data_IF_215237082899
#
_entry.id   IF_215237082899
#
_cell.length_a   1.000
_cell.length_b   1.000
_cell.length_c   1.000
_cell.angle_alpha   90.00
_cell.angle_beta   90.00
_cell.angle_gamma   90.00
#
_symmetry.space_group_name_H-M   'P 1'
#
loop_
_entity.id
_entity.type
_entity.pdbx_description
1 polymer ?
#
# COMPACT_ATOMS: atom_id res chain seq x y z
N UNK A 1 42.58 13.49 18.54
CA UNK A 1 41.78 12.38 18.37
C UNK A 1 41.24 11.62 17.99
N UNK A 2 40.41 12.15 16.63
CA UNK A 2 39.87 11.51 15.32
C UNK A 2 41.22 10.79 14.82
N UNK A 3 42.35 11.30 14.08
CA UNK A 3 43.67 10.68 13.96
C UNK A 3 44.04 8.87 14.48
N UNK A 4 43.91 9.36 16.17
CA UNK A 4 44.23 8.02 16.85
C UNK A 4 42.84 7.09 16.51
N UNK A 5 41.96 7.21 16.66
CA UNK A 5 40.99 6.39 16.17
C UNK A 5 41.08 5.91 14.78
N UNK A 6 41.56 6.41 13.97
CA UNK A 6 41.41 5.61 12.33
C UNK A 6 42.73 5.00 12.39
N UNK A 7 44.10 5.42 13.17
CA UNK A 7 44.64 4.15 13.03
C UNK A 7 44.46 2.93 14.18
N UNK A 8 44.13 2.75 15.24
CA UNK A 8 43.26 1.80 16.10
C UNK A 8 42.64 1.05 15.25
N UNK A 9 41.66 1.56 14.09
CA UNK A 9 40.58 0.44 13.69
C UNK A 9 41.43 0.40 12.00
N UNK A 10 42.70 1.04 11.65
CA UNK A 10 43.14 0.68 10.61
C UNK A 10 44.20 -0.59 11.19
N UNK A 11 44.73 -1.12 12.50
CA UNK A 11 45.53 -2.07 12.84
C UNK A 11 44.59 -3.16 13.01
N UNK A 12 42.81 -3.12 13.62
CA UNK A 12 41.95 -4.37 13.24
C UNK A 12 40.96 -4.36 12.04
N UNK A 13 41.72 -4.30 11.03
CA UNK A 13 40.68 -3.78 10.06
C UNK A 13 39.70 -4.81 9.52
N UNK A 14 40.17 -6.45 9.45
CA UNK A 14 38.72 -7.23 9.39
C UNK A 14 37.65 -7.06 9.92
N UNK A 15 37.56 -7.43 11.53
CA UNK A 15 37.16 -7.32 12.27
C UNK A 15 35.85 -5.79 12.23
N UNK A 16 36.57 -4.52 12.18
CA UNK A 16 35.94 -3.45 12.02
C UNK A 16 35.39 -3.58 10.88
N UNK A 17 35.81 -3.75 9.56
CA UNK A 17 34.89 -3.83 8.47
C UNK A 17 33.84 -4.70 8.18
N UNK A 18 33.95 -5.90 8.88
CA UNK A 18 32.78 -6.85 9.16
C UNK A 18 31.96 -6.03 10.26
N UNK A 19 31.67 -5.85 11.28
CA UNK A 19 30.94 -5.44 11.92
C UNK A 19 30.30 -4.03 11.29
N UNK A 20 31.11 -3.44 10.45
CA UNK A 20 31.06 -2.01 9.25
C UNK A 20 29.93 -2.55 8.87
N UNK A 21 30.19 -3.24 7.70
CA UNK A 21 28.85 -4.04 7.12
C UNK A 21 27.62 -4.54 7.49
N UNK A 22 27.39 -5.06 8.78
CA UNK A 22 26.53 -5.45 9.69
C UNK A 22 26.22 -4.24 10.11
N UNK A 23 26.09 -3.34 10.69
CA UNK A 23 25.41 -2.48 10.95
C UNK A 23 24.88 -1.64 9.89
N UNK A 24 25.88 -1.50 8.77
CA UNK A 24 25.37 -1.31 7.50
C UNK A 24 23.75 -1.91 7.02
N UNK A 25 23.77 -2.73 6.60
CA UNK A 25 22.98 -3.70 6.56
C UNK A 25 21.62 -3.86 7.08
N UNK A 26 22.37 -3.75 8.51
CA UNK A 26 20.83 -3.48 9.63
C UNK A 26 20.53 -2.44 9.49
N UNK A 27 21.35 -1.21 9.18
CA UNK A 27 20.63 -0.25 8.85
C UNK A 27 19.42 0.38 7.85
N UNK A 28 19.75 -0.13 6.59
CA UNK A 28 18.82 -0.56 5.18
C UNK A 28 18.11 -1.72 5.67
N UNK A 29 18.14 -2.59 6.36
CA UNK A 29 16.89 -3.22 6.99
C UNK A 29 15.63 -2.79 7.74
N UNK A 30 16.23 -1.89 8.68
CA UNK A 30 15.59 -1.16 8.97
C UNK A 30 14.76 0.39 9.11
N UNK A 31 15.70 0.92 7.99
CA UNK A 31 15.04 1.68 6.84
C UNK A 31 14.11 1.29 6.28
N UNK A 32 14.11 0.09 5.59
CA UNK A 32 13.18 -0.51 4.72
C UNK A 32 11.78 -1.15 5.84
N UNK A 33 11.78 -1.80 6.73
CA UNK A 33 10.96 -1.88 7.90
C UNK A 33 10.01 -0.40 8.18
N UNK A 34 11.13 0.22 8.75
CA UNK A 34 10.12 1.76 9.27
C UNK A 34 9.71 2.29 8.07
N UNK A 35 9.91 2.46 6.64
CA UNK A 35 9.31 3.24 5.57
C UNK A 35 8.13 2.44 5.18
N UNK A 36 7.74 1.40 5.61
CA UNK A 36 6.58 0.25 5.19
C UNK A 36 5.77 0.83 6.69
N UNK A 37 6.25 0.80 7.62
CA UNK A 37 5.20 0.46 8.93
C UNK A 37 4.68 2.34 9.15
N UNK A 38 5.73 3.08 9.05
CA UNK A 38 5.44 4.50 8.75
C UNK A 38 4.27 4.35 7.44
N UNK A 39 4.55 4.34 6.03
CA UNK A 39 3.66 4.05 5.48
C UNK A 39 2.52 3.26 5.38
N UNK A 40 1.97 2.44 6.00
CA UNK A 40 0.84 1.48 6.96
C UNK A 40 0.62 2.65 7.37
N UNK A 41 1.11 3.03 8.69
CA UNK A 41 0.21 3.54 9.62
C UNK A 41 0.04 4.72 9.42
N UNK A 42 0.43 5.65 8.38
CA UNK A 42 -0.11 6.85 7.90
C UNK A 42 -1.74 6.48 6.99
N UNK A 43 -1.77 5.37 6.01
CA UNK A 43 -2.59 4.81 5.14
C UNK A 43 -3.57 4.16 6.09
N UNK A 44 -3.72 3.70 7.15
CA UNK A 44 -4.55 3.21 8.11
C UNK A 44 -5.50 4.51 8.32
N UNK A 45 -5.12 5.32 8.59
CA UNK A 45 -5.98 6.65 9.41
C UNK A 45 -6.66 7.63 8.23
N UNK A 46 -6.36 7.46 6.70
CA UNK A 46 -6.35 7.71 5.32
C UNK A 46 -8.10 7.52 5.73
N UNK A 47 -9.06 8.60 4.95
CA UNK A 47 -10.43 8.01 4.89
C UNK A 47 -10.66 6.69 3.68
N UNK A 48 -11.32 5.48 3.75
CA UNK A 48 -11.28 4.90 2.72
C UNK A 48 -12.46 5.38 1.37
N UNK A 49 -13.37 6.39 1.81
CA UNK A 49 -14.45 6.93 1.03
C UNK A 49 -15.51 5.56 0.34
N UNK A 50 -15.30 4.37 1.41
CA UNK A 50 -16.99 3.83 1.24
C UNK A 50 -16.93 3.09 2.30
N UNK A 51 -18.42 2.60 2.50
CA UNK A 51 -18.44 1.25 3.60
C UNK A 51 -18.83 0.09 3.20
N UNK A 52 -18.21 -0.98 3.01
CA UNK A 52 -17.88 -2.31 3.31
C UNK A 52 -18.47 -3.34 3.40
N UNK A 53 -18.51 -3.04 4.99
CA UNK A 53 -19.25 -3.81 5.99
C UNK A 53 -20.64 -4.64 5.38
N UNK A 54 -21.24 -5.78 5.60
CA UNK A 54 -22.36 -6.48 5.30
C UNK A 54 -22.55 -6.24 4.03
N UNK A 55 -21.57 -5.72 2.93
CA UNK A 55 -21.64 -5.62 1.39
C UNK A 55 -20.98 -7.10 0.88
N UNK A 56 -22.16 -7.79 0.21
CA UNK A 56 -21.59 -9.16 -0.12
C UNK A 56 -21.76 -8.89 -2.09
N UNK A 57 -20.61 -9.75 -2.65
CA UNK A 57 -20.82 -9.42 -4.31
C UNK A 57 -20.88 -10.84 -4.91
N UNK A 58 -21.68 -10.44 -5.35
CA UNK A 58 -22.26 -11.72 -6.42
C UNK A 58 -21.25 -11.71 -7.81
N UNK A 59 -20.61 -12.07 -7.79
CA UNK A 59 -19.80 -12.48 -9.32
C UNK A 59 -20.78 -13.54 -9.51
N UNK A 60 -21.26 -12.67 -11.32
CA UNK A 60 -21.97 -13.74 -12.51
C UNK A 60 -21.03 -13.92 -13.36
N UNK A 61 -21.14 -14.90 -14.23
CA UNK A 61 -20.67 -15.62 -15.50
C UNK A 61 -21.50 -16.44 -16.41
N UNK A 62 -21.52 -16.24 -17.75
CA UNK A 62 -22.58 -16.30 -18.31
C UNK A 62 -22.19 -18.01 -18.87
N UNK A 63 -22.23 -19.22 -18.59
CA UNK A 63 -21.51 -20.47 -19.31
C UNK A 63 -21.76 -20.16 -20.96
N UNK A 64 -20.96 -20.76 -20.96
CA UNK A 64 -20.16 -21.73 -22.08
C UNK A 64 -21.18 -21.73 -23.49
N UNK A 65 -21.92 -21.35 -24.49
CA UNK A 65 -23.07 -21.64 -25.38
C UNK A 65 -24.56 -21.34 -24.74
N UNK A 66 -24.22 -20.65 -23.54
CA UNK A 66 -25.70 -20.13 -23.26
C UNK A 66 -26.71 -18.72 -23.91
N UNK A 67 -27.60 -18.55 -24.57
CA UNK A 67 -28.47 -17.57 -25.16
C UNK A 67 -27.97 -16.38 -24.11
N UNK A 68 -28.51 -15.06 -24.45
CA UNK A 68 -29.11 -13.77 -23.98
C UNK A 68 -29.36 -14.02 -22.65
N UNK A 69 -28.29 -13.63 -21.62
CA UNK A 69 -28.84 -13.67 -20.01
C UNK A 69 -29.73 -12.06 -19.23
N UNK A 70 -29.69 -11.77 -20.65
CA UNK A 70 -29.93 -10.46 -20.04
C UNK A 70 -31.52 -10.22 -19.24
N UNK A 71 -32.40 -10.84 -19.32
CA UNK A 71 -33.35 -10.93 -18.35
C UNK A 71 -33.47 -11.81 -17.71
N UNK A 72 -33.07 -12.76 -17.49
CA UNK A 72 -32.41 -13.84 -16.19
C UNK A 72 -31.38 -13.13 -15.47
N UNK A 73 -30.45 -12.23 -15.43
CA UNK A 73 -29.87 -11.24 -14.46
C UNK A 73 -30.53 -9.74 -14.24
N UNK A 74 -31.70 -9.14 -15.37
CA UNK A 74 -32.62 -8.39 -14.49
C UNK A 74 -33.64 -9.41 -13.50
N UNK A 75 -34.07 -10.13 -13.44
CA UNK A 75 -34.77 -11.06 -12.50
C UNK A 75 -34.86 -10.91 -11.46
N UNK A 76 -32.81 -11.40 -11.94
CA UNK A 76 -32.37 -11.82 -10.46
C UNK A 76 -31.78 -10.63 -9.32
N UNK A 77 -31.93 -9.26 -10.36
CA UNK A 77 -31.57 -8.35 -9.55
C UNK A 77 -32.63 -7.77 -8.58
N UNK A 78 -33.89 -7.64 -9.45
CA UNK A 78 -35.24 -7.55 -8.90
C UNK A 78 -35.41 -8.24 -7.99
N UNK A 79 -35.50 -9.32 -8.02
CA UNK A 79 -35.57 -10.46 -7.00
C UNK A 79 -34.50 -9.90 -5.38
N UNK A 80 -33.95 -10.06 -5.64
CA UNK A 80 -32.64 -9.64 -4.80
C UNK A 80 -33.74 -8.38 -4.02
N UNK A 81 -33.43 -7.48 -4.59
CA UNK A 81 -34.04 -6.10 -3.87
C UNK A 81 -35.21 -6.39 -3.36
N UNK A 82 -36.00 -7.71 -3.82
CA UNK A 82 -37.21 -8.00 -2.89
C UNK A 82 -37.07 -8.34 -1.38
N UNK A 83 -36.29 -8.61 -0.99
CA UNK A 83 -35.40 -9.71 0.24
C UNK A 83 -35.50 -8.71 1.25
N UNK A 84 -36.61 -8.66 2.36
CA UNK A 84 -36.24 -7.64 3.72
C UNK A 84 -35.16 -7.65 4.14
N UNK A 85 -34.23 -8.57 4.17
CA UNK A 85 -32.66 -8.73 4.56
C UNK A 85 -31.70 -7.97 3.45
N UNK A 86 -32.24 -7.76 2.43
CA UNK A 86 -31.19 -6.52 1.08
C UNK A 86 -31.97 -5.31 1.55
N UNK A 87 -30.75 -4.19 2.23
CA UNK A 87 -31.14 -3.05 2.33
C UNK A 87 -30.88 -2.28 0.91
N UNK A 88 -29.99 -2.40 -0.07
CA UNK A 88 -29.61 -1.65 -1.78
C UNK A 88 -29.13 -3.30 -1.98
N UNK A 89 -29.72 -3.00 -3.61
CA UNK A 89 -28.49 -3.95 -4.34
C UNK A 89 -28.09 -3.26 -5.37
N UNK A 90 -26.83 -3.31 -6.15
CA UNK A 90 -26.23 -2.63 -7.15
C UNK A 90 -25.51 -3.47 -7.89
N UNK A 91 -25.73 -2.65 -9.58
CA UNK A 91 -24.56 -3.27 -10.16
C UNK A 91 -23.09 -2.35 -10.63
N UNK A 92 -22.45 -3.36 -10.98
CA UNK A 92 -20.84 -3.14 -11.35
C UNK A 92 -20.64 -4.01 -12.16
N UNK A 93 -19.25 -3.33 -12.82
CA UNK A 93 -18.17 -4.52 -13.64
C UNK A 93 -17.61 -5.82 -13.19
N UNK A 94 -17.41 -7.08 -13.54
CA UNK A 94 -16.86 -8.63 -12.91
C UNK A 94 -15.68 -7.96 -12.00
N UNK A 95 -14.97 -7.20 -12.26
CA UNK A 95 -13.81 -6.82 -11.63
C UNK A 95 -13.28 -5.82 -10.01
N UNK A 96 -14.92 -6.02 -10.03
CA UNK A 96 -14.78 -5.01 -8.49
C UNK A 96 -14.61 -6.25 -7.45
N UNK A 97 -13.77 -5.95 -6.44
CA UNK A 97 -13.74 -4.67 -6.17
C UNK A 97 -12.56 -3.87 -6.66
N UNK A 98 -11.63 -5.28 -7.60
CA UNK A 98 -10.34 -4.66 -7.91
C UNK A 98 -10.26 -3.14 -9.09
N UNK A 99 -11.27 -3.63 -10.08
CA UNK A 99 -11.92 -2.85 -11.13
C UNK A 99 -10.97 -2.96 -12.49
N UNK A 100 -10.79 -1.62 -13.23
CA UNK A 100 -10.60 -2.41 -14.92
C UNK A 100 -9.24 -1.15 -15.05
N UNK A 101 -8.24 -1.29 -15.05
CA UNK A 101 -6.94 -0.34 -15.42
C UNK A 101 -7.47 0.06 -16.59
N UNK A 102 -6.77 1.64 -16.54
CA UNK A 102 -7.25 1.95 -17.82
C UNK A 102 -5.45 3.20 -17.90
N UNK A 103 -5.05 3.31 -19.23
CA UNK A 103 -3.69 3.57 -18.67
C UNK A 103 -3.66 4.82 -20.13
N UNK A 104 -4.74 5.80 -20.69
CA UNK A 104 -4.63 6.02 -21.64
C UNK A 104 -6.22 7.30 -21.46
N UNK A 105 -6.04 8.21 -20.50
CA UNK A 105 -7.04 8.94 -19.87
C UNK A 105 -6.40 10.69 -20.14
N UNK A 106 -7.03 11.45 -21.21
CA UNK A 106 -6.19 12.29 -21.82
C UNK A 106 -6.48 13.74 -21.28
N UNK A 107 -6.57 14.73 -21.00
CA UNK A 107 -6.76 15.95 -21.19
C UNK A 107 -5.98 17.10 -21.87
N UNK A 108 -6.79 17.57 -22.52
CA UNK A 108 -6.62 18.37 -23.68
C UNK A 108 -4.98 18.14 -24.45
N UNK A 109 -5.44 16.92 -25.03
CA UNK A 109 -4.12 16.06 -25.41
C UNK A 109 -2.99 15.81 -24.80
N UNK A 110 -2.46 16.49 -23.57
CA UNK A 110 -1.08 16.87 -23.15
C UNK A 110 -0.72 16.24 -21.61
N UNK A 111 -2.00 16.02 -20.68
CA UNK A 111 -1.57 15.41 -20.25
C UNK A 111 -2.22 13.88 -19.59
N UNK A 112 -1.44 12.91 -19.68
CA UNK A 112 -2.01 11.47 -19.58
C UNK A 112 -2.15 11.51 -18.25
N UNK A 113 -2.89 10.36 -18.06
CA UNK A 113 -2.96 9.64 -16.68
C UNK A 113 -3.94 7.80 -16.95
N UNK A 114 -3.46 7.37 -15.71
CA UNK A 114 -4.31 5.73 -15.61
C UNK A 114 -5.02 6.16 -14.34
N UNK A 115 -6.57 5.36 -14.52
CA UNK A 115 -7.25 5.23 -13.67
C UNK A 115 -8.17 3.38 -13.73
N UNK A 116 -8.61 3.31 -12.39
CA UNK A 116 -9.12 2.17 -12.04
C UNK A 116 -10.70 2.84 -12.62
N UNK A 117 -11.13 2.11 -13.32
CA UNK A 117 -12.98 2.03 -14.03
C UNK A 117 -13.56 1.29 -13.76
N UNK A 118 -14.60 1.33 -12.63
CA UNK A 118 -15.94 1.27 -12.32
C UNK A 118 -17.44 1.39 -13.35
N UNK A 119 -17.86 0.39 -13.19
CA UNK A 119 -18.96 0.87 -13.79
C UNK A 119 -20.09 0.59 -12.62
N UNK A 120 -21.24 1.74 -12.95
CA UNK A 120 -21.48 2.17 -11.95
C UNK A 120 -23.51 2.15 -12.24
N UNK A 121 -24.38 1.55 -11.84
CA UNK A 121 -25.71 1.61 -11.66
C UNK A 121 -25.99 3.61 -10.98
N UNK A 122 -27.16 3.41 -10.33
CA UNK A 122 -27.67 4.48 -9.86
C UNK A 122 -27.77 4.32 -8.45
N UNK A 123 -27.42 3.02 -7.62
CA UNK A 123 -27.60 2.23 -6.34
C UNK A 123 -26.42 2.34 -6.30
N UNK A 124 -25.63 2.27 -6.42
CA UNK A 124 -24.17 2.07 -6.16
C UNK A 124 -23.65 3.15 -5.36
N UNK A 125 -23.73 4.02 -5.51
CA UNK A 125 -23.48 5.33 -4.52
C UNK A 125 -24.35 5.10 -3.08
N UNK A 126 -25.25 4.69 -3.05
CA UNK A 126 -25.93 4.42 -1.46
C UNK A 126 -25.94 3.15 -1.02
N UNK A 127 -25.37 2.23 -1.66
CA UNK A 127 -25.13 0.80 -1.80
C UNK A 127 -23.45 0.79 -0.71
N UNK A 128 -22.71 1.37 -1.48
CA UNK A 128 -21.24 1.59 -0.96
C UNK A 128 -21.43 3.04 0.17
N UNK A 129 -22.56 3.50 0.48
CA UNK A 129 -22.59 5.09 0.89
C UNK A 129 -21.24 5.89 0.46
N UNK A 130 -21.23 6.16 -0.41
CA UNK A 130 -19.76 7.44 -1.34
C UNK A 130 -20.19 8.46 -1.13
N UNK A 131 -19.57 9.08 -0.60
CA UNK A 131 -19.73 10.56 -0.44
C UNK A 131 -19.25 11.34 -1.74
N UNK A 132 -20.40 12.13 -2.04
CA UNK A 132 -20.29 12.81 -3.28
C UNK A 132 -19.84 14.53 -2.61
N UNK A 133 -18.84 14.89 -3.29
CA UNK A 133 -18.30 16.16 -3.53
C UNK A 133 -18.60 16.98 -4.06
N UNK A 134 -18.93 17.00 -4.88
CA UNK A 134 -19.23 17.74 -6.14
C UNK A 134 -20.13 17.24 -7.32
N UNK A 135 -20.46 18.53 -8.22
CA UNK A 135 -21.74 17.54 -8.94
C UNK A 135 -22.88 16.84 -8.74
N UNK A 136 -23.25 15.83 -9.75
CA UNK A 136 -24.22 15.04 -9.37
C UNK A 136 -23.96 13.45 -9.45
N UNK A 137 -24.76 12.67 -8.80
CA UNK A 137 -24.38 10.59 -9.29
C UNK A 137 -24.92 10.81 -10.61
N UNK A 138 -24.93 9.52 -11.23
CA UNK A 138 -25.65 9.06 -11.98
C UNK A 138 -27.16 8.58 -11.57
N UNK A 139 -28.14 9.17 -12.62
CA UNK A 139 -29.58 8.99 -12.50
C UNK A 139 -30.49 8.56 -13.62
N UNK A 140 -31.58 8.60 -14.07
CA UNK A 140 -32.34 8.02 -14.84
C UNK A 140 -32.17 8.85 -16.25
N UNK A 141 -32.24 9.42 -16.47
CA UNK A 141 -31.23 10.41 -17.59
C UNK A 141 -30.19 9.92 -18.42
N UNK A 142 -29.21 9.29 -17.14
CA UNK A 142 -27.69 8.56 -17.89
C UNK A 142 -28.65 7.29 -18.26
N UNK A 143 -29.64 6.51 -17.88
CA UNK A 143 -30.02 5.32 -18.68
C UNK A 143 -30.28 4.93 -20.09
N UNK A 144 -30.10 6.03 -20.90
CA UNK A 144 -30.41 5.99 -22.19
C UNK A 144 -28.83 5.49 -22.73
N UNK A 145 -28.86 4.76 -22.72
CA UNK A 145 -27.42 4.08 -23.41
C UNK A 145 -27.77 2.44 -24.15
N UNK A 146 -28.44 1.57 -23.77
CA UNK A 146 -28.34 0.72 -25.20
C UNK A 146 -27.64 1.09 -26.72
N UNK A 147 -26.44 0.87 -26.84
CA UNK A 147 -25.43 1.27 -27.87
C UNK A 147 -26.27 -0.18 -28.43
N UNK A 148 -26.70 -0.32 -29.80
CA UNK A 148 -27.46 -1.54 -30.15
C UNK A 148 -25.87 -2.05 -30.28
N UNK A 149 -25.61 -3.60 -29.91
CA UNK A 149 -24.42 -4.51 -30.00
C UNK A 149 -23.88 -4.34 -31.23
N UNK A 150 -24.51 -4.24 -32.14
CA UNK A 150 -24.34 -4.21 -33.68
C UNK A 150 -24.11 -2.49 -34.17
N UNK A 151 -24.36 -1.44 -33.67
CA UNK A 151 -23.19 0.29 -33.84
C UNK A 151 -22.26 -0.49 -34.56
N UNK A 152 -21.10 -0.91 -34.26
CA UNK A 152 -20.36 -1.70 -34.96
C UNK A 152 -20.32 -2.82 -35.34
N UNK A 153 -20.20 -2.99 -36.42
CA UNK A 153 -19.94 -4.45 -37.07
C UNK A 153 -18.34 -5.29 -36.48
N UNK A 154 -18.63 -6.00 -35.83
CA UNK A 154 -17.50 -7.24 -35.78
C UNK A 154 -16.46 -7.02 -36.48
N UNK A 155 -14.92 -6.48 -36.37
CA UNK A 155 -14.45 -6.12 -37.59
C UNK A 155 -14.73 -5.49 -38.67
N UNK A 156 -15.17 -3.94 -37.69
CA UNK A 156 -14.62 -2.74 -38.91
C UNK A 156 -13.69 -2.11 -38.41
N UNK A 157 -12.94 -1.99 -39.67
CA UNK A 157 -11.66 -1.40 -39.40
C UNK A 157 -12.09 0.39 -39.19
N UNK A 158 -13.04 0.67 -40.02
CA UNK A 158 -13.32 2.58 -39.84
C UNK A 158 -14.64 2.84 -38.73
N UNK A 159 -13.92 2.86 -37.69
CA UNK A 159 -14.78 2.74 -36.48
C UNK A 159 -15.29 4.54 -36.43
N UNK A 160 -14.39 4.98 -37.22
CA UNK A 160 -14.85 6.72 -37.36
C UNK A 160 -15.92 6.93 -37.99
N UNK A 161 -16.63 6.23 -39.03
CA UNK A 161 -17.29 7.08 -39.73
C UNK A 161 -18.14 6.14 -39.49
N UNK A 162 -18.77 5.50 -38.85
CA UNK A 162 -20.17 5.02 -38.36
C UNK A 162 -20.53 6.15 -37.61
N UNK A 163 -22.12 5.99 -37.87
CA UNK A 163 -23.19 6.97 -37.40
C UNK A 163 -22.85 7.07 -35.52
N UNK A 164 -22.30 7.47 -35.06
CA UNK A 164 -22.40 8.54 -33.43
C UNK A 164 -23.52 8.27 -33.23
N UNK A 165 -24.14 7.14 -32.34
CA UNK A 165 -25.19 7.56 -31.62
C UNK A 165 -25.51 8.40 -31.13
N UNK A 166 -26.22 9.16 -31.11
CA UNK A 166 -26.76 10.94 -30.48
C UNK A 166 -26.47 11.30 -29.62
N UNK A 167 -25.51 11.30 -29.04
CA UNK A 167 -24.61 11.89 -27.43
C UNK A 167 -24.17 13.11 -27.45
N UNK A 168 -24.40 14.17 -26.75
CA UNK A 168 -23.21 15.26 -27.00
C UNK A 168 -22.18 15.26 -25.53
N UNK A 169 -21.88 13.72 -24.66
CA UNK A 169 -21.16 13.22 -24.23
C UNK A 169 -21.31 12.39 -23.51
N UNK A 170 -20.58 11.40 -23.03
CA UNK A 170 -21.31 10.08 -21.70
C UNK A 170 -20.21 10.48 -20.53
N UNK A 171 -21.45 10.35 -19.36
CA UNK A 171 -21.36 11.19 -18.19
C UNK A 171 -20.58 10.47 -17.27
N UNK A 172 -19.62 11.11 -16.86
CA UNK A 172 -18.01 9.95 -16.06
C UNK A 172 -18.20 11.02 -14.22
N UNK A 173 -17.80 9.88 -12.88
CA UNK A 173 -17.72 10.31 -12.14
C UNK A 173 -16.32 10.19 -11.03
N UNK A 174 -15.58 10.87 -10.95
CA UNK A 174 -14.09 11.17 -10.73
C UNK A 174 -13.97 10.79 -9.41
N UNK A 175 -12.90 10.05 -8.61
CA UNK A 175 -12.32 10.47 -6.70
C UNK A 175 -11.43 12.12 -6.83
N UNK A 176 -11.42 12.30 -5.80
CA UNK A 176 -10.57 13.87 -5.78
C UNK A 176 -9.11 13.01 -6.28
N UNK A 177 -8.74 12.23 -5.83
CA UNK A 177 -7.31 11.80 -6.32
C UNK A 177 -6.99 12.12 -7.88
N UNK A 178 -7.95 11.32 -8.62
CA UNK A 178 -8.17 11.92 -10.37
C UNK A 178 -8.21 13.04 -10.67
N UNK A 179 -8.77 13.94 -9.62
CA UNK A 179 -8.96 15.70 -9.48
C UNK A 179 -7.28 16.20 -9.70
N UNK A 180 -6.53 15.77 -8.41
CA UNK A 180 -5.04 15.93 -7.99
C UNK A 180 -3.90 15.96 -9.36
N UNK A 181 -4.24 14.53 -10.28
CA UNK A 181 -3.50 13.91 -10.84
C UNK A 181 -3.84 14.66 -12.39
N UNK A 182 -5.43 15.21 -12.20
CA UNK A 182 -5.01 15.63 -14.06
C UNK A 182 -6.04 17.20 -13.94
N UNK A 183 -6.45 17.65 -13.27
CA UNK A 183 -6.61 18.38 -13.18
C UNK A 183 -6.21 19.51 -11.40
N UNK A 184 -4.67 19.78 -11.29
CA UNK A 184 -4.72 20.10 -10.17
C UNK A 184 -5.03 21.51 -9.56
N UNK A 185 -5.04 22.23 -10.33
CA UNK A 185 -5.68 23.87 -10.49
C UNK A 185 -6.85 23.85 -10.85
N UNK A 186 -7.71 23.08 -11.28
CA UNK A 186 -8.84 23.72 -12.36
C UNK A 186 -10.37 22.80 -11.80
N UNK A 187 -11.38 22.93 -11.76
CA UNK A 187 -12.40 22.49 -11.19
C UNK A 187 -12.87 21.69 -12.19
N UNK A 188 -12.64 19.88 -12.20
CA UNK A 188 -13.24 19.10 -13.11
C UNK A 188 -14.60 18.89 -13.51
N UNK A 189 -15.32 19.46 -12.74
CA UNK A 189 -16.73 19.52 -13.34
C UNK A 189 -17.02 19.96 -14.61
N UNK A 190 -17.64 19.40 -15.33
CA UNK A 190 -17.69 20.06 -16.81
C UNK A 190 -16.68 19.35 -17.81
N UNK A 191 -15.66 19.77 -17.80
CA UNK A 191 -14.19 18.89 -18.24
C UNK A 191 -14.70 17.73 -19.28
N UNK A 192 -14.21 17.81 -20.38
CA UNK A 192 -14.35 16.57 -21.58
C UNK A 192 -13.31 15.86 -21.27
N UNK A 193 -12.88 14.17 -21.07
CA UNK A 193 -11.53 13.80 -20.76
C UNK A 193 -11.73 12.75 -22.14
N UNK A 194 -10.39 12.39 -23.00
CA UNK A 194 -10.39 11.77 -24.07
C UNK A 194 -9.89 10.29 -23.54
N UNK A 195 -10.76 9.57 -23.78
CA UNK A 195 -10.64 7.43 -23.20
C UNK A 195 -10.50 6.90 -24.42
N UNK A 196 -9.71 6.65 -25.19
CA UNK A 196 -9.64 5.91 -26.47
C UNK A 196 -10.58 6.65 -27.77
N UNK A 197 -11.11 5.77 -28.68
CA UNK A 197 -11.12 6.01 -30.01
C UNK A 197 -12.63 6.77 -29.84
N UNK A 198 -13.15 6.80 -28.74
CA UNK A 198 -14.72 6.63 -28.65
C UNK A 198 -15.45 7.42 -27.67
N UNK A 199 -16.42 8.90 -28.15
CA UNK A 199 -17.24 9.35 -27.63
C UNK A 199 -16.13 10.50 -26.56
N UNK A 200 -16.77 11.42 -26.29
CA UNK A 200 -16.24 12.91 -25.52
C UNK A 200 -16.58 12.08 -23.99
N UNK A 201 -16.18 12.32 -22.85
CA UNK A 201 -16.40 11.74 -21.69
C UNK A 201 -16.31 12.78 -20.67
N UNK A 202 -17.47 13.36 -20.19
CA UNK A 202 -18.12 14.64 -19.24
C UNK A 202 -17.70 14.07 -18.02
N UNK A 203 -17.12 15.14 -16.65
CA UNK A 203 -16.91 14.60 -16.25
C UNK A 203 -18.12 15.43 -15.09
N UNK A 204 -19.06 14.64 -14.73
CA UNK A 204 -20.78 15.09 -14.07
C UNK A 204 -20.91 15.53 -12.84
N UNK A 205 -20.00 14.38 -11.74
CA UNK A 205 -19.59 14.52 -10.42
C UNK A 205 -18.04 13.76 -9.77
N UNK A 206 -18.09 14.30 -8.75
CA UNK A 206 -17.01 14.04 -8.01
C UNK A 206 -17.25 13.27 -6.64
N UNK A 207 -16.63 12.37 -6.28
CA UNK A 207 -16.33 11.50 -5.11
C UNK A 207 -15.58 12.36 -3.88
N UNK A 208 -15.17 12.20 -2.49
CA UNK A 208 -14.56 12.80 -2.07
C UNK A 208 -13.01 11.79 -1.92
N UNK A 209 -13.37 10.34 -1.47
CA UNK A 209 -12.44 9.33 -1.52
C UNK A 209 -13.04 8.02 -2.08
N UNK A 210 -12.22 7.15 -2.50
CA UNK A 210 -12.28 5.77 -3.23
C UNK A 210 -11.23 4.87 -2.86
N UNK A 211 -10.91 4.36 -2.14
CA UNK A 211 -9.35 3.67 -1.28
C UNK A 211 -9.58 2.16 -1.35
N UNK A 212 -9.82 1.48 -2.68
CA UNK A 212 -9.78 -0.16 -2.70
C UNK A 212 -8.74 -1.00 -1.83
N UNK A 213 -7.78 -0.75 -1.57
CA UNK A 213 -6.82 -1.44 -0.62
C UNK A 213 -6.44 -0.95 0.96
N UNK A 214 -7.05 -0.93 1.84
CA UNK A 214 -7.06 -0.62 3.25
C UNK A 214 -5.74 0.21 3.19
N UNK A 215 -4.28 -0.53 2.77
CA UNK A 215 -2.89 0.03 3.35
C UNK A 215 -2.27 0.38 2.19
N UNK A 216 -3.06 0.70 0.34
CA UNK A 216 -2.29 1.23 -0.70
C UNK A 216 -2.41 2.51 -0.70
N UNK A 217 -1.82 3.12 -1.63
CA UNK A 217 -2.05 4.80 -1.91
C UNK A 217 -3.21 4.47 -2.71
N UNK A 218 -4.13 6.22 -2.29
CA UNK A 218 -5.08 6.40 -3.05
C UNK A 218 -5.16 6.28 -4.22
N UNK A 219 -5.25 5.73 -5.53
CA UNK A 219 -5.28 5.78 -6.67
C UNK A 219 -6.07 6.68 -7.56
N UNK A 220 -6.16 7.46 -8.69
CA UNK A 220 -7.56 8.12 -9.40
C UNK A 220 -8.28 6.71 -9.87
N UNK A 221 -9.60 6.72 -9.94
CA UNK A 221 -10.81 6.19 -9.91
C UNK A 221 -11.75 6.88 -10.57
N UNK A 222 -12.20 6.23 -11.82
CA UNK A 222 -13.18 6.93 -12.74
C UNK A 222 -14.87 5.86 -12.48
N UNK A 223 -15.91 5.85 -12.49
CA UNK A 223 -17.26 5.51 -12.22
C UNK A 223 -17.64 5.87 -13.52
N UNK A 224 -17.90 5.09 -14.87
CA UNK A 224 -18.92 5.16 -15.88
C UNK A 224 -20.42 4.61 -15.67
N UNK A 225 -21.34 4.74 -16.25
CA UNK A 225 -22.85 3.83 -16.41
C UNK A 225 -22.52 2.81 -16.82
N UNK A 226 -23.02 1.83 -16.12
CA UNK A 226 -23.12 0.39 -16.15
C UNK A 226 -24.10 0.05 -16.96
N UNK A 227 -23.63 0.62 -18.16
CA UNK A 227 -24.86 0.45 -19.93
C UNK A 227 -24.21 -1.30 -20.50
N UNK A 228 -25.42 -1.87 -20.84
CA UNK A 228 -25.37 -3.18 -21.57
C UNK A 228 -24.43 -4.06 -20.53
N UNK A 229 -24.37 -3.62 -18.91
CA UNK A 229 -24.21 -4.62 -17.90
C UNK A 229 -24.91 -6.27 -18.14
N UNK A 230 -26.35 -6.21 -18.15
CA UNK A 230 -27.05 -7.11 -18.52
C UNK A 230 -26.73 -7.89 -19.26
N UNK A 231 -26.08 -7.23 -20.33
CA UNK A 231 -25.67 -8.36 -21.31
C UNK A 231 -24.15 -8.59 -21.80
N UNK A 232 -23.72 -8.09 -20.77
CA UNK A 232 -21.69 -8.85 -20.46
C UNK A 232 -21.98 -9.64 -19.66
N UNK A 233 -21.01 -10.93 -20.48
CA UNK A 233 -20.99 -12.54 -20.43
C UNK A 233 -20.40 -12.51 -18.71
N UNK A 234 -20.13 -11.26 -18.21
CA UNK A 234 -19.00 -11.06 -16.65
C UNK A 234 -20.14 -10.10 -16.28
N UNK A 235 -20.32 -9.95 -15.42
CA UNK A 235 -20.44 -8.61 -13.96
C UNK A 235 -20.87 -8.85 -12.81
N UNK A 236 -21.15 -8.28 -12.09
CA UNK A 236 -20.99 -8.40 -10.12
C UNK A 236 -22.24 -7.87 -9.75
N UNK A 237 -22.87 -7.99 -8.57
CA UNK A 237 -24.02 -7.34 -8.57
C UNK A 237 -23.35 -7.47 -6.58
N UNK A 238 -23.43 -6.08 -6.41
CA UNK A 238 -23.29 -5.76 -4.99
C UNK A 238 -24.25 -5.95 -4.13
N UNK A 239 -24.80 -6.59 -2.85
CA UNK A 239 -25.84 -7.08 -2.13
C UNK A 239 -25.55 -6.16 -0.58
N UNK A 240 -25.87 -5.12 -0.56
CA UNK A 240 -26.07 -4.48 1.04
C UNK A 240 -26.92 -5.17 1.68
N UNK A 241 -26.44 -6.13 2.90
CA UNK A 241 -27.51 -6.47 3.58
C UNK A 241 -27.49 -5.63 4.97
N UNK A 242 -28.83 -6.30 5.70
CA UNK A 242 -28.86 -5.54 7.45
C UNK A 242 -27.45 -6.19 8.08
N UNK A 243 -27.12 -5.62 9.05
CA UNK A 243 -26.45 -6.70 9.83
C UNK A 243 -27.17 -7.59 10.52
N UNK A 244 -26.17 -8.76 11.47
CA UNK A 244 -26.70 -10.10 11.62
C UNK A 244 -27.35 -10.95 10.57
N UNK A 245 -27.07 -10.75 9.22
CA UNK A 245 -27.76 -11.78 8.35
C UNK A 245 -26.84 -12.90 8.56
N UNK A 246 -27.21 -14.43 8.58
CA UNK A 246 -26.66 -15.39 8.85
C UNK A 246 -26.38 -15.86 7.58
N UNK A 247 -25.68 -17.14 7.45
CA UNK A 247 -25.24 -18.44 6.44
C UNK A 247 -26.60 -18.59 5.77
N UNK A 248 -27.67 -19.29 6.50
CA UNK A 248 -28.79 -19.52 6.15
C UNK A 248 -29.56 -18.55 5.10
N UNK A 249 -29.55 -17.11 4.83
CA UNK A 249 -29.86 -16.40 3.83
C UNK A 249 -29.14 -16.20 2.83
N UNK A 250 -27.72 -16.76 3.15
CA UNK A 250 -26.58 -16.37 2.14
C UNK A 250 -27.14 -18.19 1.30
N UNK A 251 -27.39 -19.01 1.86
CA UNK A 251 -27.50 -20.79 1.41
C UNK A 251 -28.91 -20.20 0.20
N UNK A 252 -30.27 -19.71 0.95
CA UNK A 252 -31.32 -19.34 0.38
C UNK A 252 -30.94 -18.46 -0.90
N UNK A 253 -30.21 -17.61 -0.85
CA UNK A 253 -30.15 -16.74 -2.20
C UNK A 253 -29.18 -17.65 -3.24
N UNK A 254 -27.82 -18.70 -2.54
CA UNK A 254 -27.30 -18.57 -4.04
C UNK A 254 -28.70 -20.08 -4.01
N UNK A 255 -29.52 -20.57 -3.78
CA UNK A 255 -30.43 -21.64 -4.37
C UNK A 255 -31.34 -20.70 -5.18
N UNK A 256 -31.82 -19.89 -4.56
CA UNK A 256 -32.36 -18.91 -5.61
C UNK A 256 -31.61 -18.79 -7.24
N UNK A 257 -30.60 -18.21 -7.08
CA UNK A 257 -29.55 -17.62 -8.21
C UNK A 257 -29.77 -18.68 -8.79
N UNK A 258 -29.56 -19.81 -8.33
CA UNK A 258 -29.22 -20.87 -9.72
C UNK A 258 -30.71 -21.66 -9.94
N UNK A 259 -31.64 -21.11 -9.72
CA UNK A 259 -32.68 -21.66 -10.47
C UNK A 259 -33.45 -20.76 -10.86
N UNK A 260 -33.12 -19.15 -10.74
CA UNK A 260 -33.34 -17.92 -11.82
C UNK A 260 -32.35 -17.83 -13.25
N UNK A 261 -31.42 -17.83 -12.39
CA UNK A 261 -30.25 -17.41 -13.65
C UNK A 261 -29.61 -19.18 -13.71
N UNK A 262 -29.85 -19.92 -14.26
CA UNK A 262 -29.81 -21.20 -14.83
C UNK A 262 -28.17 -21.64 -15.50
N UNK A 263 -28.46 -20.21 -16.84
CA UNK A 263 -27.20 -20.16 -17.57
C UNK A 263 -25.94 -19.13 -16.98
N UNK A 264 -26.29 -19.01 -15.62
CA UNK A 264 -25.19 -17.92 -15.44
C UNK A 264 -24.62 -19.04 -14.09
N UNK A 265 -23.37 -19.10 -13.81
CA UNK A 265 -22.22 -19.42 -12.61
C UNK A 265 -22.27 -18.10 -12.07
N UNK A 266 -22.49 -18.60 -10.73
CA UNK A 266 -22.64 -17.92 -9.75
C UNK A 266 -22.03 -17.85 -8.61
N UNK A 267 -20.73 -16.86 -8.05
CA UNK A 267 -20.10 -16.77 -7.20
C UNK A 267 -20.04 -15.60 -6.27
N UNK A 268 -20.39 -15.96 -4.42
CA UNK A 268 -20.59 -15.09 -3.93
C UNK A 268 -19.18 -15.50 -2.92
N UNK A 269 -18.55 -13.67 -2.85
CA UNK A 269 -17.50 -13.13 -2.22
C UNK A 269 -17.81 -12.26 -1.01
N UNK A 270 -17.56 -12.00 0.22
CA UNK A 270 -17.41 -10.86 1.05
C UNK A 270 -16.49 -9.64 1.59
N UNK A 271 -16.94 -8.66 0.84
CA UNK A 271 -16.49 -7.06 0.66
C UNK A 271 -15.28 -7.09 1.93
N UNK A 272 -16.01 -7.54 3.23
CA UNK A 272 -15.29 -7.49 4.53
C UNK A 272 -14.14 -8.62 4.71
N UNK A 273 -14.35 -10.02 4.25
CA UNK A 273 -13.22 -10.67 4.22
C UNK A 273 -12.29 -10.25 2.72
N UNK A 274 -12.38 -9.53 1.37
CA UNK A 274 -11.72 -9.45 0.64
C UNK A 274 -10.25 -7.97 1.96
N UNK A 275 -11.47 -7.30 2.14
CA UNK A 275 -10.25 -6.43 3.03
C UNK A 275 -9.70 -6.65 3.79
N UNK A 276 -10.23 -7.96 4.92
CA UNK A 276 -9.45 -8.65 5.81
C UNK A 276 -8.10 -8.91 5.09
N UNK A 277 -8.47 -9.89 4.25
CA UNK A 277 -7.37 -10.80 3.58
C UNK A 277 -5.94 -9.17 2.85
N UNK A 278 -6.59 -8.76 2.37
CA UNK A 278 -5.83 -7.61 1.73
C UNK A 278 -4.75 -7.41 3.37
N UNK A 279 -5.20 -6.80 4.15
CA UNK A 279 -4.79 -5.93 5.23
C UNK A 279 -3.90 -7.08 5.84
N UNK A 280 -4.62 -8.40 6.32
CA UNK A 280 -3.64 -9.71 6.41
C UNK A 280 -2.24 -10.16 5.80
N UNK A 281 -1.95 -9.73 4.31
CA UNK A 281 -1.56 -9.87 3.23
C UNK A 281 -0.24 -9.12 3.64
N UNK A 282 -0.93 -8.12 3.46
CA UNK A 282 0.23 -6.69 4.09
C UNK A 282 0.82 -6.75 5.61
N UNK A 283 0.76 -7.04 6.37
CA UNK A 283 0.69 -7.32 7.96
C UNK A 283 1.57 -8.61 8.01
N UNK A 284 1.03 -9.52 7.17
CA UNK A 284 2.37 -10.70 6.92
C UNK A 284 3.71 -10.45 6.48
N UNK A 285 3.77 -9.57 5.71
CA UNK A 285 4.87 -9.23 5.47
C UNK A 285 6.01 -8.28 5.95
N UNK A 286 5.29 -7.48 6.45
CA UNK A 286 5.63 -6.43 7.58
C UNK A 286 6.12 -7.10 9.05
N UNK A 287 5.89 -8.40 9.22
CA UNK A 287 6.10 -9.50 10.43
C UNK A 287 7.43 -10.30 10.00
N UNK A 288 7.21 -10.79 8.75
CA UNK A 288 8.34 -11.60 7.88
C UNK A 288 9.71 -10.58 8.42
N UNK A 289 9.41 -8.99 7.94
CA UNK A 289 10.43 -8.04 7.58
C UNK A 289 11.36 -7.71 9.31
N UNK A 290 10.01 -8.12 10.04
CA UNK A 290 10.14 -7.60 11.69
C UNK A 290 10.90 -8.46 12.25
N UNK A 291 10.79 -9.71 11.92
CA UNK A 291 11.48 -11.04 12.02
C UNK A 291 12.92 -10.84 11.24
N UNK A 292 13.07 -10.94 10.56
CA UNK A 292 14.42 -10.33 9.70
C UNK A 292 15.13 -9.33 10.20
N UNK A 293 14.27 -8.60 10.63
CA UNK A 293 15.28 -7.05 10.84
C UNK A 293 15.97 -7.13 12.80
N UNK A 294 14.77 -8.10 13.47
CA UNK A 294 15.47 -8.60 14.91
C UNK A 294 16.10 -9.42 14.68
N UNK A 295 16.69 -10.49 14.24
CA UNK A 295 17.63 -11.38 13.95
C UNK A 295 18.56 -10.58 13.56
N UNK A 296 19.09 -9.47 12.41
CA UNK A 296 20.10 -8.87 11.94
C UNK A 296 20.44 -7.89 13.19
N UNK A 297 19.28 -7.38 13.85
CA UNK A 297 19.93 -6.81 15.04
C UNK A 297 20.67 -7.53 16.11
N UNK A 298 19.96 -8.65 16.34
CA UNK A 298 20.66 -9.79 17.46
C UNK A 298 22.14 -9.80 16.77
N UNK A 299 22.14 -10.31 15.41
CA UNK A 299 23.83 -10.41 15.12
C UNK A 299 24.61 -9.18 15.53
N UNK A 300 24.11 -7.88 15.41
CA UNK A 300 25.37 -6.64 15.71
C UNK A 300 25.08 -6.68 17.02
N UNK A 301 24.29 -6.71 17.94
CA UNK A 301 24.74 -7.53 19.31
C UNK A 301 25.39 -8.46 19.79
N UNK A 302 26.05 -9.23 19.39
CA UNK A 302 26.36 -10.27 19.40
C UNK A 302 27.57 -9.92 18.26
N UNK A 303 27.70 -9.04 17.30
CA UNK A 303 28.89 -9.16 16.84
C UNK A 303 29.92 -7.87 17.52
N UNK A 304 28.92 -6.55 18.21
CA UNK A 304 29.72 -5.93 18.81
C UNK A 304 29.88 -6.42 20.39
N UNK A 305 29.31 -7.38 21.19
CA UNK A 305 29.92 -7.66 22.73
C UNK A 305 31.44 -8.27 21.90
N UNK A 306 31.58 -9.66 20.77
CA UNK A 306 32.79 -10.16 20.31
C UNK A 306 33.90 -9.41 20.10
N UNK A 307 33.29 -7.80 19.64
CA UNK A 307 34.33 -6.78 19.55
C UNK A 307 35.10 -6.33 20.49
N UNK A 308 33.84 -5.71 21.31
CA UNK A 308 34.02 -5.02 22.57
C UNK A 308 35.43 -5.92 23.51
N UNK A 309 34.44 -7.13 23.69
CA UNK A 309 35.64 -8.52 24.60
C UNK A 309 36.72 -8.63 23.84
N UNK A 310 37.13 -8.74 23.00
CA UNK A 310 38.95 -8.46 22.00
C UNK A 310 39.25 -7.50 22.48
N UNK A 311 38.73 -6.15 22.16
CA UNK A 311 39.41 -5.09 22.41
C UNK A 311 39.56 -5.45 24.10
N UNK A 312 39.06 -5.20 24.80
CA UNK A 312 38.98 -5.16 26.19
C UNK A 312 40.11 -6.16 26.63
N UNK A 313 40.43 -7.31 26.40
CA UNK A 313 41.53 -8.28 26.79
C UNK A 313 42.68 -7.52 25.97
N UNK A 314 42.75 -7.15 24.79
CA UNK A 314 43.62 -6.61 23.97
C UNK A 314 44.77 -5.76 24.35
N UNK A 315 43.71 -4.88 25.20
CA UNK A 315 44.03 -3.31 25.66
C UNK A 315 43.88 -3.16 27.97
N UNK A 316 44.00 -4.33 28.09
CA UNK A 316 44.01 -4.84 29.85
C UNK A 316 45.33 -3.78 30.42
N UNK A 317 46.32 -4.36 29.48
CA UNK A 317 47.70 -3.67 30.15
C UNK A 317 47.52 -1.68 30.42
N UNK A 318 46.62 -1.32 28.85
CA UNK A 318 46.73 0.32 28.92
C UNK A 318 45.75 0.77 29.35
N UNK A 319 44.76 -0.17 29.45
CA UNK A 319 43.82 0.20 30.49
C UNK A 319 44.29 0.44 32.29
N UNK A 320 45.07 -0.28 32.37
CA UNK A 320 45.29 -0.57 33.93
C UNK A 320 46.79 0.76 34.26
N UNK A 321 47.30 0.98 32.83
CA UNK A 321 48.14 1.94 33.41
C UNK A 321 47.48 3.51 33.39
N UNK A 322 46.56 3.63 32.52
CA UNK A 322 45.61 4.81 32.73
C UNK A 322 44.84 5.04 33.88
N UNK A 323 44.25 3.38 34.14
CA UNK A 323 43.73 3.60 35.81
C UNK A 323 44.73 4.59 36.65
N UNK A 324 46.11 3.74 37.23
CA UNK A 324 47.35 4.25 37.68
C UNK A 324 47.53 5.53 37.40
N UNK A 325 47.59 6.48 36.63
CA UNK A 325 47.63 7.72 35.95
C UNK A 325 46.57 8.55 36.34
N UNK A 326 45.16 7.53 36.68
CA UNK A 326 44.52 8.71 37.30
C UNK A 326 43.11 8.77 36.68
N UNK A 327 42.90 8.15 35.66
CA UNK A 327 41.45 8.04 34.76
C UNK A 327 40.56 7.58 35.36
N UNK A 328 39.29 8.68 35.14
CA UNK A 328 38.27 8.02 35.72
C UNK A 328 37.27 7.23 34.65
N UNK A 329 36.57 6.29 35.39
CA UNK A 329 36.13 5.31 34.86
C UNK A 329 34.74 5.81 33.66
N UNK A 330 34.75 6.90 34.11
CA UNK A 330 33.49 7.32 33.29
C UNK A 330 35.00 8.02 31.70
N UNK A 331 35.98 8.63 32.35
CA UNK A 331 36.48 8.72 30.67
C UNK A 331 36.70 7.60 29.84
N UNK A 332 37.19 6.43 30.49
CA UNK A 332 37.51 5.16 30.00
C UNK A 332 36.26 5.01 29.07
N UNK A 333 35.12 4.65 29.52
CA UNK A 333 33.99 4.10 29.21
C UNK A 333 33.53 5.35 28.17
N UNK A 334 33.66 6.33 28.18
CA UNK A 334 33.36 7.24 27.22
C UNK A 334 34.13 7.15 26.05
N UNK A 335 35.51 6.76 26.03
CA UNK A 335 36.17 6.69 24.82
C UNK A 335 36.03 5.35 24.00
N UNK A 336 35.76 3.91 25.00
CA UNK A 336 35.26 2.97 24.24
C UNK A 336 33.85 3.54 23.36
N UNK A 337 32.68 4.16 24.31
CA UNK A 337 31.59 4.08 23.29
C UNK A 337 31.96 5.16 22.19
N UNK A 338 32.79 6.05 22.33
CA UNK A 338 33.29 7.24 21.04
C UNK A 338 33.88 6.50 19.94
N UNK A 339 34.87 5.24 20.48
CA UNK A 339 35.01 4.24 19.43
C UNK A 339 33.82 3.32 18.02
N UNK A 340 32.75 2.81 19.17
CA UNK A 340 31.82 2.16 18.48
C UNK A 340 30.72 3.45 17.92
N UNK A 341 30.47 4.57 18.57
CA UNK A 341 29.75 5.40 17.58
C UNK A 341 30.73 6.40 16.74
N UNK A 342 31.82 6.21 16.27
CA UNK A 342 32.75 6.11 15.45
C UNK A 342 32.32 5.43 14.17
N UNK A 343 32.21 4.18 14.50
CA UNK A 343 32.20 3.15 13.47
C UNK A 343 30.78 2.87 12.80
N UNK A 344 29.84 3.19 13.70
CA UNK A 344 28.53 3.10 13.22
C UNK A 344 28.21 4.45 12.48
N UNK A 345 28.78 5.58 13.00
CA UNK A 345 28.63 6.84 12.24
C UNK A 345 28.98 6.32 10.74
N UNK A 346 30.58 6.11 10.50
CA UNK A 346 30.77 5.56 8.99
C UNK A 346 29.71 4.64 8.27
N UNK A 347 29.40 3.18 9.02
CA UNK A 347 28.68 2.62 8.09
C UNK A 347 27.21 3.62 8.24
N UNK A 348 26.66 3.97 8.76
CA UNK A 348 25.34 4.98 8.32
C UNK A 348 25.83 5.50 7.37
N UNK A 349 26.56 6.32 7.32
CA UNK A 349 27.22 7.60 6.22
C UNK A 349 27.21 6.49 5.08
N UNK A 350 27.83 5.85 4.84
CA UNK A 350 28.02 4.53 3.51
C UNK A 350 26.77 4.05 3.51
N UNK A 351 25.97 3.80 4.12
CA UNK A 351 24.05 3.32 3.98
C UNK A 351 23.54 4.16 3.93
N UNK A 352 24.10 5.52 4.17
CA UNK A 352 22.72 6.45 3.93
C UNK A 352 23.14 6.64 2.27
N UNK A 353 23.98 6.77 1.54
CA UNK A 353 24.06 6.88 0.42
C UNK A 353 23.06 6.32 -0.70
N UNK A 354 22.90 5.07 0.01
CA UNK A 354 21.91 3.98 -0.73
C UNK A 354 20.06 4.14 -0.32
N UNK A 355 20.16 4.77 0.66
CA UNK A 355 18.83 4.78 1.23
C UNK A 355 17.88 6.15 0.67
N UNK A 356 19.04 7.21 0.36
CA UNK A 356 18.48 8.19 -0.14
C UNK A 356 18.35 7.93 -1.39
N UNK A 357 18.78 6.79 -2.35
CA UNK A 357 18.12 6.36 -3.18
C UNK A 357 16.58 6.03 -3.62
N UNK A 358 16.39 6.10 -2.60
CA UNK A 358 14.78 5.38 -2.34
C UNK A 358 14.11 6.33 -3.12
N UNK A 359 13.83 7.72 -2.25
CA UNK A 359 12.85 8.71 -2.02
C UNK A 359 13.30 9.04 -3.94
N UNK A 360 14.32 9.61 -4.04
CA UNK A 360 14.75 9.97 -5.04
C UNK A 360 14.44 9.17 -6.57
N UNK A 361 14.25 7.75 -6.51
CA UNK A 361 13.90 6.96 -7.93
C UNK A 361 12.20 6.46 -7.68
N UNK A 362 11.47 6.70 -6.62
CA UNK A 362 10.50 6.85 -6.22
C UNK A 362 10.14 5.19 -5.97
N UNK A 363 10.83 4.41 -5.37
CA UNK A 363 11.54 2.98 -5.90
C UNK A 363 10.21 2.09 -5.42
N UNK A 364 9.06 2.98 -3.89
CA UNK A 364 7.98 2.26 -3.89
C UNK A 364 6.91 2.93 -3.65
N UNK A 365 6.76 3.95 -4.34
CA UNK A 365 5.43 4.64 -4.70
C UNK A 365 5.16 5.48 -3.32
N UNK A 366 6.09 5.98 -2.89
CA UNK A 366 5.89 6.47 -1.06
C UNK A 366 6.23 8.16 -1.07
N UNK A 367 5.20 8.50 -0.29
CA UNK A 367 5.53 10.00 -0.42
C UNK A 367 7.56 10.45 -0.21
N UNK A 368 8.07 11.07 -0.73
CA UNK A 368 9.54 11.09 -0.16
C UNK A 368 9.27 11.97 1.79
N UNK A 369 8.55 12.51 2.19
CA UNK A 369 8.38 12.66 3.64
C UNK A 369 8.50 10.99 4.87
N UNK A 370 8.16 10.22 4.07
CA UNK A 370 7.78 9.05 4.72
C UNK A 370 9.22 8.28 4.78
N UNK A 371 9.98 8.08 3.41
CA UNK A 371 11.48 7.73 3.43
C UNK A 371 12.06 8.29 4.18
N UNK A 372 11.83 9.81 4.75
CA UNK A 372 12.94 10.77 5.53
C UNK A 372 12.63 9.95 6.89
N UNK A 373 10.94 10.51 7.36
CA UNK A 373 11.32 10.10 8.91
C UNK A 373 11.66 8.60 9.06
N UNK A 374 11.56 7.57 7.75
CA UNK A 374 12.06 5.80 8.50
C UNK A 374 13.41 6.18 8.50
N UNK A 375 14.09 7.18 7.66
CA UNK A 375 15.64 7.36 7.64
C UNK A 375 15.97 7.45 9.17
N UNK A 376 15.80 8.46 9.71
CA UNK A 376 15.54 9.55 10.84
C UNK A 376 15.00 8.25 12.04
N UNK A 377 14.40 7.44 12.01
CA UNK A 377 13.97 6.39 13.34
C UNK A 377 14.76 5.08 13.00
N UNK A 378 15.50 5.38 12.04
CA UNK A 378 17.05 3.65 11.75
C UNK A 378 17.87 4.21 12.25
N UNK A 379 18.26 5.52 12.37
CA UNK A 379 19.26 5.79 12.94
C UNK A 379 19.32 6.50 13.58
N UNK A 380 18.26 6.45 14.95
CA UNK A 380 17.68 6.64 16.25
C UNK A 380 17.47 5.26 16.95
N UNK A 381 17.01 4.26 16.31
CA UNK A 381 16.86 3.02 16.63
C UNK A 381 18.49 3.21 16.89
N UNK A 382 19.12 2.38 15.77
CA UNK A 382 20.53 1.76 15.16
C UNK A 382 21.69 2.86 16.89
N UNK A 383 21.38 3.96 16.69
CA UNK A 383 22.58 4.57 18.17
C UNK A 383 21.68 4.12 19.47
N UNK A 384 20.46 4.28 19.61
CA UNK A 384 20.07 3.78 20.87
C UNK A 384 20.76 2.47 21.11
N UNK A 385 20.57 1.83 20.14
CA UNK A 385 20.71 0.12 20.09
C UNK A 385 22.10 -0.09 20.69
N UNK A 386 23.30 0.39 19.63
CA UNK A 386 24.85 0.65 19.65
C UNK A 386 25.32 0.72 21.40
N UNK A 387 24.44 2.26 21.70
CA UNK A 387 24.82 2.65 22.94
C UNK A 387 24.55 1.83 24.01
N UNK A 388 22.95 1.11 24.05
CA UNK A 388 23.16 0.15 25.22
C UNK A 388 23.05 -1.19 25.38
N UNK A 389 23.89 -1.61 23.98
CA UNK A 389 25.16 -2.78 24.26
C UNK A 389 26.33 -2.26 24.25
N UNK A 390 27.00 -1.46 24.12
CA UNK A 390 28.35 -0.54 24.38
C UNK A 390 28.53 -0.67 26.01
N UNK A 391 27.16 0.30 26.34
CA UNK A 391 27.85 0.62 28.10
C UNK A 391 27.82 -0.49 28.92
N UNK A 392 27.56 -1.46 29.02
CA UNK A 392 27.40 -2.42 29.69
C UNK A 392 29.26 -2.77 29.47
N UNK A 393 29.23 -3.50 28.44
CA UNK A 393 31.06 -3.70 28.67
C UNK A 393 32.16 -2.92 28.96
N UNK A 394 31.77 -1.07 28.20
CA UNK A 394 32.55 -0.24 28.23
C UNK A 394 32.53 -0.04 30.17
N UNK A 395 31.54 -0.14 30.76
CA UNK A 395 31.63 -0.06 31.95
C UNK A 395 32.53 -1.07 33.26
N UNK A 396 32.17 -2.75 32.47
CA UNK A 396 33.02 -3.22 33.35
C UNK A 396 34.72 -3.45 32.62
N UNK A 397 34.47 -2.87 31.43
CA UNK A 397 36.34 -2.35 30.85
C UNK A 397 36.79 -1.06 32.30
N UNK A 398 35.92 -0.15 32.48
CA UNK A 398 36.46 0.70 33.33
C UNK A 398 36.63 0.46 34.80
N UNK A 399 36.77 -0.46 35.14
CA UNK A 399 36.26 -1.18 36.85
C UNK A 399 37.16 -1.84 37.15
N UNK A 400 38.26 -2.28 35.98
CA UNK A 400 39.52 -2.84 35.88
C UNK A 400 40.84 -2.85 36.77
N UNK A 401 41.34 -2.98 38.18
CA UNK A 401 41.70 -2.77 39.00
C UNK A 401 43.33 -2.64 38.36
N UNK A 402 43.89 -1.74 38.53
CA UNK A 402 45.23 -1.48 38.23
C UNK A 402 46.45 -2.36 38.72
N UNK A 403 46.46 -3.32 39.41
CA UNK A 403 47.12 -4.19 40.31
C UNK A 403 46.74 -5.58 39.41
N UNK A 404 45.68 -5.69 39.06
CA UNK A 404 45.60 -6.90 38.46
C UNK A 404 45.75 -6.88 36.76
N UNK A 405 45.88 -5.84 36.64
CA UNK A 405 46.50 -4.92 35.19
C UNK A 405 47.56 -5.43 34.86
N UNK A 406 48.50 -5.34 35.76
CA UNK A 406 50.05 -5.23 35.25
C UNK A 406 50.18 -5.81 36.14
N UNK A 407 50.32 -6.86 37.20
CA UNK A 407 50.79 -8.24 37.54
C UNK A 407 50.61 -9.66 36.60
N UNK A 408 49.83 -9.83 35.43
CA UNK A 408 49.89 -10.99 34.46
C UNK A 408 50.85 -10.54 33.27
N UNK A 409 51.45 -9.78 33.64
CA UNK A 409 53.13 -9.89 32.78
C UNK A 409 54.35 -10.39 33.71
#
# INVERSE_FOLDING_TARGET
>A
MLRHFFTLIWNKRRAHTLLMIEIGASFLVLFGVFSLLIASFRRYWDPIGFSYENVWVLKLSQKEGAGDTREQKKALLQRIRSYPEVQRASLTNQSFPEGTQSDSINYKQQVKTSAIVYDADEELLPTLQLQLKAGRWFGAQDRVFEIPDNWAPRGAKDWASLPRPSYDYRPVIVNKKFQETLFPNEDPIGKVINRGAMAEWRIVGMVDHFRKDPLAEEVPVMFETAVGQYGAREMSMLIKTRAGVDATFQSQLMKEVSQIAKDVDAEMIFLDDIRKQEFNDVMVLITIFLLISGFLLMDVVLGLFGILHLNMISRKSEIGLRRAMGATEGAITLQFMSEIWVLTTFSIAVSLVVALQFPLLNAFDMDASVYLTAILAAIISLYVLVTLCAWYPSRLASRIQPAVALHEE
#
